data_IF_241196054630
#
_entry.id   IF_241196054630
#
_cell.length_a   1.000
_cell.length_b   1.000
_cell.length_c   1.000
_cell.angle_alpha   90.00
_cell.angle_beta   90.00
_cell.angle_gamma   90.00
#
_symmetry.space_group_name_H-M   'P 1'
#
loop_
_entity.id
_entity.type
_entity.pdbx_description
1 polymer ?
#
# COMPACT_ATOMS: atom_id res chain seq x y z
N UNK A 1 -5.46 11.33 -15.57
CA UNK A 1 -5.18 12.18 -14.62
C UNK A 1 -3.93 11.85 -13.68
N UNK A 2 -3.72 12.74 -13.01
CA UNK A 2 -2.78 11.78 -12.56
C UNK A 2 -2.49 11.84 -10.97
N UNK A 3 -1.71 10.46 -11.10
CA UNK A 3 -1.99 9.30 -9.89
C UNK A 3 -1.53 10.25 -7.85
N UNK A 4 -0.89 11.35 -8.32
CA UNK A 4 -0.75 12.32 -7.18
C UNK A 4 -2.17 12.72 -6.33
N UNK A 5 -2.78 12.84 -7.52
CA UNK A 5 -4.36 13.16 -6.20
C UNK A 5 -4.89 12.20 -5.51
N UNK A 6 -4.09 11.11 -5.35
CA UNK A 6 -4.31 9.91 -4.63
C UNK A 6 -3.71 9.75 -3.54
N UNK A 7 -2.77 10.38 -3.72
CA UNK A 7 -1.39 10.16 -2.76
C UNK A 7 -1.42 10.21 -1.52
N UNK A 8 -1.36 9.50 -0.72
CA UNK A 8 -0.94 9.78 0.92
C UNK A 8 0.29 9.60 1.21
N UNK A 9 1.14 11.16 1.32
CA UNK A 9 2.55 10.90 1.44
C UNK A 9 3.05 10.81 2.48
N UNK A 10 4.73 10.25 2.16
CA UNK A 10 5.00 10.12 3.38
C UNK A 10 5.23 9.82 4.68
N UNK A 11 5.05 11.73 4.50
CA UNK A 11 5.26 12.24 6.34
C UNK A 11 3.39 12.29 6.87
N UNK A 12 2.95 11.76 6.22
CA UNK A 12 1.97 11.15 6.74
C UNK A 12 1.73 9.73 7.43
N UNK A 13 2.46 8.90 7.21
CA UNK A 13 2.66 7.28 6.86
C UNK A 13 3.26 7.15 7.93
N UNK A 14 3.26 5.98 8.73
CA UNK A 14 4.40 5.21 9.44
C UNK A 14 4.46 4.03 8.32
N UNK A 15 6.19 3.97 8.36
CA UNK A 15 7.15 3.38 7.87
C UNK A 15 8.05 3.32 8.89
N UNK A 16 8.86 1.87 8.36
CA UNK A 16 10.09 1.49 9.05
C UNK A 16 11.28 1.21 8.23
N UNK A 17 12.64 1.13 8.69
CA UNK A 17 13.58 0.63 7.84
C UNK A 17 13.35 -0.38 8.21
N UNK A 18 14.47 -1.42 7.36
CA UNK A 18 14.56 -2.25 7.57
C UNK A 18 15.73 -3.13 8.51
N UNK A 19 16.63 -2.27 8.83
CA UNK A 19 17.36 -2.50 10.15
C UNK A 19 16.82 -1.69 11.51
N UNK A 20 15.29 -1.49 10.96
CA UNK A 20 14.97 -0.63 12.81
C UNK A 20 14.26 -2.70 13.15
N UNK A 21 14.59 -2.59 14.16
CA UNK A 21 14.09 -3.85 15.37
C UNK A 21 12.56 -4.37 15.27
N UNK A 22 12.29 -5.50 15.54
CA UNK A 22 11.04 -5.94 15.84
C UNK A 22 10.29 -5.09 16.19
N UNK A 23 11.02 -5.16 17.76
CA UNK A 23 10.17 -4.64 19.30
C UNK A 23 10.21 -2.68 18.86
N UNK A 24 10.27 -2.22 17.89
CA UNK A 24 9.97 -0.57 17.58
C UNK A 24 9.00 -0.67 16.64
N UNK A 25 8.64 -1.91 15.81
CA UNK A 25 7.66 -2.22 15.09
C UNK A 25 6.41 -2.66 15.94
N UNK A 26 6.45 -3.33 16.85
CA UNK A 26 5.43 -3.74 18.05
C UNK A 26 4.74 -2.12 18.93
N UNK A 27 5.63 -1.37 18.79
CA UNK A 27 5.39 -0.40 19.45
C UNK A 27 4.72 1.05 18.43
N UNK A 28 4.79 0.81 17.31
CA UNK A 28 3.89 1.44 16.73
C UNK A 28 2.37 1.28 16.25
N UNK A 29 2.24 -0.24 16.73
CA UNK A 29 0.99 -0.21 16.55
C UNK A 29 0.21 -0.26 15.24
N UNK A 30 0.24 -0.24 14.11
CA UNK A 30 0.16 -0.25 12.72
C UNK A 30 0.79 -1.02 11.83
N UNK A 31 0.61 -1.33 10.36
CA UNK A 31 1.64 -2.12 9.91
C UNK A 31 2.03 -1.24 8.82
N UNK A 32 3.58 -0.89 8.98
CA UNK A 32 4.38 0.31 8.23
C UNK A 32 4.87 -0.44 7.09
N UNK A 33 4.95 0.40 6.10
CA UNK A 33 5.63 -0.06 5.03
C UNK A 33 7.04 -0.23 5.46
N UNK A 34 8.13 -1.31 4.92
CA UNK A 34 9.55 -1.37 5.26
C UNK A 34 10.12 -0.31 3.82
N UNK A 35 10.96 -0.14 4.44
CA UNK A 35 12.09 1.00 3.03
C UNK A 35 13.54 0.06 3.75
N UNK A 36 14.20 0.24 2.69
CA UNK A 36 15.70 -0.31 2.69
C UNK A 36 16.32 0.83 3.29
N UNK A 37 17.62 0.53 3.85
CA UNK A 37 18.58 1.27 4.46
C UNK A 37 19.72 0.42 3.81
N UNK A 38 20.88 1.50 4.00
CA UNK A 38 22.03 0.65 3.74
C UNK A 38 22.69 1.21 2.37
N UNK A 39 23.74 0.19 1.77
CA UNK A 39 24.75 0.25 0.49
C UNK A 39 23.56 0.98 -0.37
N UNK A 40 22.42 0.75 -0.56
CA UNK A 40 21.40 1.04 -1.82
C UNK A 40 20.82 2.54 -1.79
N UNK A 41 19.91 2.74 -2.62
CA UNK A 41 19.58 3.94 -2.25
C UNK A 41 18.34 4.23 -1.30
N UNK A 42 18.57 4.90 0.11
CA UNK A 42 18.08 5.12 0.93
C UNK A 42 16.45 5.24 0.59
N UNK A 43 15.86 4.41 1.17
CA UNK A 43 14.12 4.78 0.84
C UNK A 43 13.44 4.05 -0.43
N UNK A 44 14.04 2.80 -0.89
CA UNK A 44 13.51 2.21 -1.63
C UNK A 44 12.56 1.38 -0.64
N UNK A 45 11.51 0.92 -1.75
CA UNK A 45 10.74 0.10 -1.02
C UNK A 45 10.54 -1.15 -0.85
N UNK A 46 11.07 -1.71 0.19
CA UNK A 46 11.17 -3.41 0.09
C UNK A 46 10.11 -4.44 0.23
N UNK A 47 9.30 -3.89 1.23
CA UNK A 47 8.10 -4.78 1.10
C UNK A 47 7.18 -4.79 2.13
N UNK A 48 5.94 -5.40 2.48
CA UNK A 48 5.39 -4.93 3.67
C UNK A 48 5.00 -6.04 4.99
N UNK A 49 5.91 -6.09 6.09
CA UNK A 49 5.55 -6.89 6.58
C UNK A 49 4.20 -7.10 7.79
N UNK A 50 3.94 -7.96 7.38
CA UNK A 50 2.44 -8.05 8.16
C UNK A 50 2.43 -8.78 9.54
N UNK A 51 1.15 -8.74 10.62
CA UNK A 51 1.48 -9.25 11.27
C UNK A 51 1.71 -10.85 11.56
N UNK A 52 1.42 -11.45 10.12
CA UNK A 52 1.22 -12.91 10.21
C UNK A 52 2.62 -13.47 9.78
N UNK A 53 3.79 -12.15 9.24
CA UNK A 53 4.99 -12.79 8.67
C UNK A 53 5.91 -12.48 10.22
N UNK A 54 5.28 -11.71 11.04
CA UNK A 54 6.13 -11.49 12.59
C UNK A 54 6.16 -12.65 12.97
N UNK A 55 5.03 -12.73 13.02
CA UNK A 55 4.35 -14.45 14.12
C UNK A 55 5.15 -16.06 13.69
N UNK A 56 4.45 -15.67 11.93
CA UNK A 56 5.63 -17.04 11.69
C UNK A 56 7.26 -16.86 11.65
N UNK A 57 7.62 -15.50 11.62
CA UNK A 57 8.99 -15.31 12.07
C UNK A 57 9.62 -15.89 13.71
N UNK A 58 8.89 -15.55 13.93
CA UNK A 58 8.48 -15.77 15.75
C UNK A 58 9.28 -17.23 16.13
N UNK A 59 7.54 -17.92 15.27
CA UNK A 59 7.41 -19.45 15.39
C UNK A 59 8.65 -20.56 14.94
N UNK A 60 9.57 -19.78 13.76
CA UNK A 60 10.34 -20.42 13.41
C UNK A 60 11.78 -20.50 13.65
N UNK A 61 11.99 -19.37 14.18
CA UNK A 61 13.41 -18.81 14.39
C UNK A 61 13.75 -18.59 15.93
N UNK A 62 12.42 -18.24 16.42
CA UNK A 62 12.86 -17.60 18.61
C UNK A 62 12.39 -18.02 18.70
N UNK A 63 11.10 -19.30 18.52
CA UNK A 63 10.35 -20.26 19.36
C UNK A 63 9.29 -19.57 20.41
N UNK A 64 8.57 -18.43 19.67
CA UNK A 64 7.92 -17.63 19.99
C UNK A 64 8.13 -16.52 21.58
N UNK A 65 9.11 -16.97 21.51
CA UNK A 65 10.07 -15.80 22.55
C UNK A 65 9.97 -14.36 21.68
N UNK A 66 9.22 -13.44 22.50
CA UNK A 66 9.00 -12.28 22.05
C UNK A 66 10.17 -11.00 23.17
N UNK A 67 10.92 -11.44 23.96
CA UNK A 67 12.58 -11.01 24.34
C UNK A 67 13.34 -11.32 23.72
N UNK A 68 13.77 -12.26 23.25
CA UNK A 68 14.52 -13.04 22.66
C UNK A 68 14.60 -11.77 20.70
N UNK A 69 13.64 -11.81 20.47
CA UNK A 69 12.96 -11.41 19.18
C UNK A 69 12.97 -9.54 18.68
N UNK A 70 12.88 -8.99 20.46
CA UNK A 70 12.56 -7.96 19.77
C UNK A 70 14.09 -6.72 19.44
N UNK A 71 14.96 -7.54 19.80
CA UNK A 71 16.54 -7.09 18.80
C UNK A 71 16.29 -7.45 17.85
N UNK A 72 16.15 -8.40 16.98
CA UNK A 72 16.48 -8.82 15.80
C UNK A 72 15.50 -7.82 14.36
N UNK A 73 16.68 -7.61 13.47
CA UNK A 73 16.05 -6.72 12.41
C UNK A 73 14.69 -6.88 12.11
N UNK A 74 13.86 -6.24 11.68
CA UNK A 74 12.73 -7.10 10.61
C UNK A 74 13.08 -7.13 8.95
N UNK A 75 14.34 -6.94 8.72
CA UNK A 75 14.91 -8.01 7.66
C UNK A 75 15.32 -9.17 7.57
N UNK A 76 15.20 -9.55 8.80
CA UNK A 76 15.43 -11.09 8.71
C UNK A 76 13.94 -11.75 9.35
N UNK A 77 12.94 -11.33 9.03
CA UNK A 77 11.70 -12.03 9.10
C UNK A 77 11.29 -12.07 7.71
N UNK A 78 10.52 -13.50 7.29
CA UNK A 78 10.43 -13.77 5.88
C UNK A 78 9.44 -12.83 6.09
N UNK A 79 9.08 -12.71 4.76
CA UNK A 79 7.52 -11.77 4.05
C UNK A 79 7.47 -12.69 2.84
N UNK A 80 5.99 -13.09 3.11
CA UNK A 80 5.17 -13.68 1.72
C UNK A 80 4.85 -12.76 0.18
N UNK A 81 4.64 -11.19 0.80
CA UNK A 81 3.74 -10.61 -0.16
C UNK A 81 5.26 -9.09 -0.60
N UNK A 82 5.06 -9.56 -2.14
CA UNK A 82 6.28 -8.07 -2.63
C UNK A 82 5.36 -7.22 -3.09
N UNK A 83 5.26 -5.93 -2.36
CA UNK A 83 4.84 -5.00 -2.83
C UNK A 83 5.07 -3.95 -4.07
N UNK A 84 4.60 -4.33 -5.30
CA UNK A 84 5.44 -3.71 -6.53
C UNK A 84 5.00 -2.08 -6.20
N UNK A 85 6.24 -1.14 -6.67
CA UNK A 85 6.01 0.26 -6.67
C UNK A 85 5.72 0.77 -7.82
N UNK A 86 4.74 2.22 -8.06
CA UNK A 86 4.63 2.96 -8.89
C UNK A 86 5.12 3.79 -8.85
N UNK A 87 5.71 4.74 -10.64
CA UNK A 87 6.72 5.78 -10.08
C UNK A 87 4.98 6.99 -10.68
N UNK A 88 5.45 8.36 -10.25
CA UNK A 88 4.34 9.68 -10.22
C UNK A 88 3.71 9.17 -11.78
N UNK A 89 4.41 8.78 -13.06
CA UNK A 89 4.02 8.98 -14.60
C UNK A 89 3.43 7.79 -14.63
N UNK A 90 3.16 6.67 -13.55
CA UNK A 90 2.24 5.46 -14.36
C UNK A 90 0.94 6.13 -13.89
N UNK A 91 0.25 5.08 -15.50
CA UNK A 91 -1.49 5.69 -15.62
C UNK A 91 -2.01 4.87 -15.00
N UNK A 92 -3.35 5.31 -14.81
CA UNK A 92 -4.48 5.15 -14.11
C UNK A 92 -4.68 3.94 -14.13
N UNK A 93 -4.55 3.03 -15.19
CA UNK A 93 -4.72 1.28 -15.72
C UNK A 93 -3.83 1.16 -15.10
N UNK A 94 -2.76 1.18 -15.16
CA UNK A 94 -1.23 0.47 -14.53
C UNK A 94 -1.57 0.46 -13.21
N UNK A 95 -2.07 1.52 -12.53
CA UNK A 95 -2.41 1.93 -10.64
C UNK A 95 -4.15 0.70 -10.40
N UNK A 96 -4.69 1.10 -11.71
CA UNK A 96 -5.86 -0.04 -11.03
C UNK A 96 -5.31 -1.32 -11.19
N UNK A 97 -4.59 -2.17 -11.92
CA UNK A 97 -4.42 -2.97 -12.44
C UNK A 97 -3.15 -3.55 -10.81
N UNK A 98 -2.25 -2.72 -10.52
CA UNK A 98 -1.28 -2.68 -9.07
C UNK A 98 -2.20 -3.16 -7.93
N UNK A 99 -3.29 -2.22 -7.85
CA UNK A 99 -4.52 -2.17 -6.49
C UNK A 99 -5.41 -3.33 -6.34
N UNK A 100 -5.21 -4.51 -7.83
CA UNK A 100 -6.43 -5.32 -8.19
C UNK A 100 -5.59 -6.16 -6.78
N UNK A 101 -3.73 -6.42 -6.72
CA UNK A 101 -3.40 -7.13 -5.97
C UNK A 101 -2.81 -6.83 -4.68
N UNK A 102 -2.74 -5.65 -4.75
CA UNK A 102 -2.03 -4.85 -3.37
C UNK A 102 -3.15 -3.91 -2.37
N UNK A 103 -3.26 -4.04 -1.35
CA UNK A 103 -4.04 -2.96 -0.05
C UNK A 103 -3.70 -1.56 -0.65
N UNK A 104 -2.63 -1.22 -0.93
CA UNK A 104 -2.03 -0.10 -1.02
C UNK A 104 -1.21 -0.11 -2.18
N UNK A 105 -0.37 0.63 -3.54
CA UNK A 105 0.43 0.83 -3.74
C UNK A 105 1.22 2.31 -3.91
N UNK A 106 2.62 1.59 -3.41
CA UNK A 106 3.79 2.40 -3.01
C UNK A 106 4.02 3.04 -4.06
N UNK A 107 4.05 4.62 -3.93
CA UNK A 107 4.86 5.51 -5.00
C UNK A 107 6.00 6.00 -4.36
N UNK A 108 6.80 5.79 -5.65
CA UNK A 108 7.93 6.54 -5.67
C UNK A 108 8.65 7.31 -6.61
N UNK A 109 9.42 7.94 -6.77
CA UNK A 109 9.96 8.71 -7.51
C UNK A 109 11.07 8.48 -8.41
N UNK A 110 11.58 9.49 -9.39
CA UNK A 110 12.39 8.98 -10.87
C UNK A 110 13.69 8.28 -10.26
N UNK A 111 13.85 8.42 -8.90
CA UNK A 111 14.84 7.88 -8.25
C UNK A 111 14.83 6.42 -7.51
N UNK A 112 13.36 6.18 -7.60
CA UNK A 112 13.24 4.67 -6.76
C UNK A 112 12.98 5.34 -5.53
N UNK A 113 13.13 6.14 -5.37
CA UNK A 113 12.92 6.80 -3.11
C UNK A 113 11.34 7.07 -3.03
N UNK A 114 11.02 6.08 -2.21
CA UNK A 114 9.48 6.48 -1.55
C UNK A 114 9.39 7.54 -1.23
N UNK A 115 7.88 7.98 -1.95
CA UNK A 115 7.46 9.47 -1.36
C UNK A 115 6.03 9.38 -0.92
N UNK A 116 5.29 8.07 -1.16
CA UNK A 116 4.07 7.91 -0.13
C UNK A 116 3.35 6.72 -0.80
N UNK A 117 2.02 6.57 -0.53
CA UNK A 117 1.41 5.64 -0.90
C UNK A 117 0.22 6.06 -2.00
N UNK A 118 -0.35 5.00 -2.57
CA UNK A 118 -2.02 5.10 -3.31
C UNK A 118 -2.72 4.09 -2.31
N UNK A 119 -4.22 4.42 -1.54
CA UNK A 119 -4.82 2.87 -1.28
C UNK A 119 -5.61 2.56 -2.08
N UNK A 120 -5.67 1.34 -2.00
CA UNK A 120 -6.66 1.07 -3.00
C UNK A 120 -8.40 1.54 -2.70
N UNK A 121 -8.63 2.05 -1.60
CA UNK A 121 -10.34 2.48 -1.17
C UNK A 121 -10.36 3.55 -2.01
N UNK A 122 -8.81 4.69 -2.20
CA UNK A 122 -9.39 5.75 -2.97
C UNK A 122 -9.32 5.74 -4.32
N UNK A 123 -9.26 4.41 -4.72
CA UNK A 123 -9.00 3.96 -6.40
C UNK A 123 -10.59 3.83 -6.62
N UNK A 124 -10.99 2.67 -5.70
CA UNK A 124 -12.20 2.10 -5.87
C UNK A 124 -13.38 3.23 -5.49
N UNK A 125 -13.36 4.25 -4.44
CA UNK A 125 -14.46 5.47 -4.35
C UNK A 125 -14.28 6.53 -5.44
N UNK A 126 -12.80 6.49 -6.49
CA UNK A 126 -12.57 7.43 -7.91
C UNK A 126 -13.69 6.58 -8.76
N UNK A 127 -13.23 5.38 -9.00
CA UNK A 127 -14.01 5.15 -10.15
C UNK A 127 -15.51 4.46 -9.56
N UNK A 128 -16.09 4.58 -8.55
CA UNK A 128 -17.73 4.77 -8.39
C UNK A 128 -17.87 5.77 -8.77
N UNK A 129 -17.85 6.99 -8.03
CA UNK A 129 -17.90 8.19 -8.18
C UNK A 129 -18.25 8.39 -10.06
N UNK A 130 -16.75 8.02 -10.43
CA UNK A 130 -16.72 8.25 -11.97
C UNK A 130 -17.95 7.58 -12.65
N UNK A 131 -18.41 6.28 -12.35
CA UNK A 131 -19.78 5.36 -13.00
C UNK A 131 -20.80 5.94 -12.54
N UNK A 132 -21.38 6.89 -11.43
CA UNK A 132 -22.37 7.56 -11.18
C UNK A 132 -22.40 8.28 -11.91
N UNK A 133 -21.47 9.23 -12.21
CA UNK A 133 -21.25 10.78 -12.89
C UNK A 133 -21.58 10.28 -14.97
N UNK A 134 -20.99 8.95 -15.12
CA UNK A 134 -21.36 8.66 -16.33
C UNK A 134 -23.19 8.13 -16.38
N UNK A 135 -23.76 7.40 -15.69
CA UNK A 135 -25.06 7.22 -15.29
C UNK A 135 -26.15 8.36 -15.04
N UNK A 136 -25.61 9.44 -14.61
CA UNK A 136 -26.66 10.49 -14.26
C UNK A 136 -27.47 10.19 -15.87
N UNK A 137 -28.47 10.83 -15.24
CA UNK A 137 -29.09 11.05 -16.58
C UNK A 137 -28.98 12.56 -17.28
N UNK A 138 -28.25 11.98 -19.02
CA UNK A 138 -28.20 13.47 -18.93
C UNK A 138 -29.58 14.20 -19.62
N UNK A 139 -29.96 15.50 -19.65
CA UNK A 139 -31.45 16.44 -20.09
C UNK A 139 -31.38 15.52 -21.34
N UNK A 140 -32.61 15.15 -21.48
CA UNK A 140 -32.93 14.71 -22.83
C UNK A 140 -33.09 13.22 -22.78
N UNK A 141 -32.62 12.12 -22.32
CA UNK A 141 -32.53 10.89 -22.56
C UNK A 141 -34.02 10.16 -21.72
N UNK A 142 -34.69 9.79 -22.63
CA UNK A 142 -36.39 9.53 -22.71
C UNK A 142 -35.96 7.75 -21.54
N UNK A 143 -36.16 8.00 -20.59
CA UNK A 143 -36.70 6.78 -20.21
C UNK A 143 -37.57 5.81 -20.52
N UNK A 144 -37.48 4.49 -21.00
CA UNK A 144 -38.52 3.98 -21.61
C UNK A 144 -39.32 3.51 -20.22
N UNK A 145 -40.36 4.03 -20.57
CA UNK A 145 -42.05 3.16 -19.16
C UNK A 145 -41.72 2.58 -18.39
N UNK A 146 -41.16 1.18 -19.58
CA UNK A 146 -41.03 0.27 -18.79
C UNK A 146 -40.35 -0.22 -17.31
N UNK A 147 -39.48 0.97 -17.30
CA UNK A 147 -37.80 0.85 -16.44
C UNK A 147 -38.72 1.60 -14.79
N UNK A 148 -39.93 2.13 -14.97
CA UNK A 148 -40.57 3.00 -13.75
C UNK A 148 -41.67 2.33 -13.19
N UNK A 149 -41.86 0.96 -13.24
CA UNK A 149 -42.83 -0.03 -12.97
C UNK A 149 -41.97 -0.62 -11.93
N UNK A 150 -40.89 -0.81 -11.57
CA UNK A 150 -40.50 -1.66 -10.12
C UNK A 150 -40.23 -0.59 -9.26
#
# INVERSE_FOLDING_TARGET
MNILFFLSPKQDLMYVYDDFTSGRRWKMGEQPLRLHSGAQPPGRVCGHPDRGDILWGLKKYHGLDLEAAEDVPISAFPHKRDYKAVTVTTSMDQLIEAAMNQNFVPVVDDRGIFIGIVRRQAIIRYCYEKSRAEEAPQPGRVVPEYAAAH
#
